data_IF_737579647347
#
_entry.id   IF_737579647347
#
_cell.length_a   1.000
_cell.length_b   1.000
_cell.length_c   1.000
_cell.angle_alpha   90.00
_cell.angle_beta   90.00
_cell.angle_gamma   90.00
#
_symmetry.space_group_name_H-M   'P 1'
#
loop_
_entity.id
_entity.type
_entity.pdbx_description
1 polymer ?
#
# COMPACT_ATOMS: atom_id res chain seq x y z
N UNK A 1 -0.60 -14.53 3.86
CA UNK A 1 -1.67 -14.91 2.59
C UNK A 1 -1.23 -13.75 1.26
N UNK A 2 -1.26 -14.47 0.35
CA UNK A 2 -1.06 -14.59 -1.48
C UNK A 2 -1.91 -13.39 -1.68
N UNK A 3 -2.42 -11.96 -1.19
CA UNK A 3 -2.96 -11.24 -1.56
C UNK A 3 -2.52 -10.69 -2.55
N UNK A 4 -3.53 -11.06 -3.96
CA UNK A 4 -3.22 -10.47 -5.59
C UNK A 4 -4.32 -9.20 -5.99
N UNK A 5 -3.64 -8.29 -5.50
CA UNK A 5 -4.48 -6.74 -6.01
C UNK A 5 -4.70 -7.02 -7.72
N UNK A 6 -5.92 -6.13 -8.32
CA UNK A 6 -5.92 -6.28 -9.71
C UNK A 6 -5.94 -4.65 -9.77
N UNK A 7 -5.64 -4.21 -11.27
CA UNK A 7 -5.51 -2.59 -10.94
C UNK A 7 -6.73 -1.86 -11.13
N UNK A 8 -7.81 -3.14 -11.75
CA UNK A 8 -9.50 -2.50 -11.54
C UNK A 8 -10.12 -3.06 -10.30
N UNK A 9 -9.28 -3.45 -9.31
CA UNK A 9 -9.83 -3.24 -7.75
C UNK A 9 -9.48 -2.02 -6.74
N UNK A 10 -9.14 -1.56 -7.29
CA UNK A 10 -8.18 0.49 -7.20
C UNK A 10 -8.84 1.22 -7.65
N UNK A 11 -9.54 1.84 -6.44
CA UNK A 11 -10.99 3.04 -7.10
C UNK A 11 -10.42 4.40 -7.21
N UNK A 12 -8.91 4.59 -7.60
CA UNK A 12 -8.12 5.26 -8.02
C UNK A 12 -7.51 4.93 -9.66
N UNK A 13 -7.06 5.90 -10.45
CA UNK A 13 -6.23 5.46 -11.80
C UNK A 13 -4.88 5.91 -11.75
N UNK A 14 -4.46 4.97 -11.23
CA UNK A 14 -2.99 5.45 -11.74
C UNK A 14 -2.38 4.94 -12.50
N UNK A 15 -1.42 5.74 -13.01
CA UNK A 15 -0.51 5.95 -14.62
C UNK A 15 0.30 4.31 -14.46
N UNK A 16 0.79 3.72 -15.82
CA UNK A 16 1.44 2.44 -15.44
C UNK A 16 2.91 3.42 -16.48
N UNK A 17 3.23 3.26 -15.59
CA UNK A 17 5.09 3.82 -15.86
C UNK A 17 5.83 2.82 -15.86
N UNK A 18 5.35 2.36 -17.19
CA UNK A 18 6.67 1.39 -18.16
C UNK A 18 7.93 1.47 -17.73
N UNK A 19 8.72 2.90 -17.24
CA UNK A 19 9.79 3.12 -16.89
C UNK A 19 10.28 2.49 -15.37
N UNK A 20 8.98 1.72 -14.52
CA UNK A 20 9.16 1.35 -13.15
C UNK A 20 9.05 -0.29 -13.51
N UNK A 21 8.05 -0.38 -14.45
CA UNK A 21 7.87 -2.50 -14.53
C UNK A 21 9.14 -3.34 -14.59
N UNK A 22 10.21 -2.02 -14.97
CA UNK A 22 11.39 -3.28 -14.61
C UNK A 22 11.98 -3.43 -13.17
N UNK A 23 11.93 -1.68 -12.26
CA UNK A 23 12.40 -2.00 -11.07
C UNK A 23 12.40 -3.06 -10.05
N UNK A 24 12.74 -2.98 -9.37
CA UNK A 24 12.11 -4.31 -8.30
C UNK A 24 11.40 -3.75 -7.28
N UNK A 25 10.37 -4.52 -6.94
CA UNK A 25 9.35 -4.57 -6.56
C UNK A 25 9.24 -3.80 -4.96
N UNK A 26 8.64 -3.25 -4.22
CA UNK A 26 8.54 -3.39 -2.81
C UNK A 26 8.87 -5.27 -2.47
N UNK A 27 9.51 -5.85 -1.28
CA UNK A 27 9.35 -7.07 -1.07
C UNK A 27 9.93 -7.23 0.51
N UNK A 28 9.28 -5.90 1.14
CA UNK A 28 9.71 -5.79 2.48
C UNK A 28 11.06 -5.37 2.87
N UNK A 29 10.99 -4.68 4.35
CA UNK A 29 11.84 -4.21 4.75
C UNK A 29 12.77 -4.92 4.90
N UNK A 30 14.07 -3.90 4.71
CA UNK A 30 14.50 -2.91 4.95
C UNK A 30 14.64 -2.37 2.96
N UNK A 31 13.74 -1.49 2.65
CA UNK A 31 13.73 -0.76 1.57
C UNK A 31 13.84 0.62 1.30
N UNK A 32 14.96 1.49 1.66
CA UNK A 32 15.48 2.51 1.35
C UNK A 32 14.96 3.54 0.09
N UNK A 33 14.37 2.59 -0.87
CA UNK A 33 14.05 3.69 -2.37
C UNK A 33 13.28 4.52 -2.06
N UNK A 34 12.70 5.69 -3.01
CA UNK A 34 11.95 6.28 -3.32
C UNK A 34 10.22 5.56 -4.13
N UNK A 35 9.54 5.80 -3.18
CA UNK A 35 8.15 5.47 -3.36
C UNK A 35 7.43 6.10 -4.32
N UNK A 36 6.84 5.97 -5.20
CA UNK A 36 6.05 6.78 -6.69
C UNK A 36 4.76 6.20 -6.55
N UNK A 37 4.12 6.84 -5.37
CA UNK A 37 2.48 7.17 -5.31
C UNK A 37 1.57 6.93 -6.55
N UNK A 38 1.95 7.06 -7.30
CA UNK A 38 1.44 7.62 -8.71
C UNK A 38 1.16 6.72 -9.82
N UNK A 39 2.88 5.79 -9.33
CA UNK A 39 2.67 4.47 -10.00
C UNK A 39 2.19 3.20 -10.14
N UNK A 40 1.23 3.16 -10.64
CA UNK A 40 0.53 1.47 -10.53
C UNK A 40 1.24 0.49 -9.97
N UNK A 41 2.96 0.24 -10.86
CA UNK A 41 3.62 -0.52 -10.56
C UNK A 41 4.15 -0.87 -8.99
N UNK A 42 4.44 0.54 -8.29
CA UNK A 42 4.76 0.90 -7.12
C UNK A 42 3.66 0.65 -6.16
N UNK A 43 2.28 1.01 -6.34
CA UNK A 43 0.93 1.19 -5.16
C UNK A 43 0.78 -0.41 -5.14
N UNK A 44 0.76 -1.18 -6.28
CA UNK A 44 0.52 -3.02 -6.16
C UNK A 44 0.59 -3.23 -5.10
N UNK A 45 2.15 -3.36 -5.32
CA UNK A 45 2.76 -4.49 -4.42
C UNK A 45 3.04 -3.89 -2.77
N UNK A 46 3.10 -2.47 -2.57
CA UNK A 46 2.82 -2.07 -1.50
C UNK A 46 1.29 -2.30 -1.13
N UNK A 47 0.46 -2.03 -1.69
CA UNK A 47 -0.90 -2.66 -0.78
C UNK A 47 -1.13 -4.17 -0.52
N UNK A 48 -0.40 -4.72 -1.91
CA UNK A 48 -0.61 -6.24 -1.53
C UNK A 48 0.49 -6.95 -0.26
N UNK A 49 1.91 -6.14 -0.06
CA UNK A 49 2.56 -6.21 1.09
C UNK A 49 1.74 -6.11 2.48
N UNK A 50 1.22 -4.79 2.56
CA UNK A 50 0.65 -4.44 3.90
C UNK A 50 -0.75 -5.34 4.05
N UNK A 51 -1.36 -5.34 2.90
CA UNK A 51 -2.82 -6.22 3.45
C UNK A 51 -2.64 -7.73 3.55
N UNK A 52 -1.34 -8.27 2.88
CA UNK A 52 -0.93 -9.46 3.49
C UNK A 52 -0.47 -9.72 5.11
N UNK A 53 0.46 -8.55 5.28
CA UNK A 53 0.86 -8.52 6.69
C UNK A 53 -0.78 -8.43 8.21
N UNK A 54 -1.68 -7.05 7.29
CA UNK A 54 -3.01 -7.33 8.16
C UNK A 54 -3.39 -8.43 8.05
N UNK A 55 -3.02 -9.73 7.44
CA UNK A 55 -3.65 -10.53 7.59
C UNK A 55 -5.43 -10.70 6.35
N UNK A 56 -5.75 -9.63 5.59
CA UNK A 56 -6.92 -9.09 4.90
C UNK A 56 -7.10 -8.92 3.90
N UNK A 57 -7.66 -9.27 2.95
CA UNK A 57 -7.80 -9.72 1.56
C UNK A 57 -9.57 -8.66 1.05
N UNK A 58 -10.11 -7.98 1.97
CA UNK A 58 -11.12 -7.25 1.94
C UNK A 58 -10.46 -6.26 0.82
N UNK A 59 -12.13 -5.53 0.13
CA UNK A 59 -11.51 -4.80 -0.85
C UNK A 59 -12.06 -2.90 -0.53
N UNK A 60 -13.06 -3.62 0.95
CA UNK A 60 -12.91 -2.11 1.82
C UNK A 60 -11.97 -1.47 2.35
N UNK A 61 -10.92 -2.22 2.79
CA UNK A 61 -9.67 -2.24 3.28
C UNK A 61 -8.35 -1.58 2.57
N UNK A 62 -8.23 -2.18 0.81
CA UNK A 62 -7.77 -1.64 -0.25
C UNK A 62 -8.26 0.05 -0.79
N UNK A 63 -9.55 0.00 -0.46
CA UNK A 63 -9.97 1.60 -1.07
C UNK A 63 -9.38 2.32 0.45
N UNK A 64 -9.40 2.02 1.31
CA UNK A 64 -8.93 2.88 2.54
C UNK A 64 -7.59 2.79 2.57
N UNK A 65 -6.80 1.91 2.40
CA UNK A 65 -5.22 2.00 2.06
C UNK A 65 -4.96 3.21 1.12
N UNK A 66 -5.52 3.51 0.02
CA UNK A 66 -6.22 4.02 -1.10
C UNK A 66 -5.87 5.72 -1.11
N UNK A 67 -7.11 5.78 0.08
CA UNK A 67 -7.40 7.23 0.72
C UNK A 67 -6.54 7.61 1.50
N UNK A 68 -6.21 6.58 2.78
CA UNK A 68 -4.57 7.25 3.41
C UNK A 68 -3.74 7.04 2.97
N UNK A 69 -3.06 6.95 1.79
CA UNK A 69 -1.64 7.30 0.65
C UNK A 69 -2.04 8.57 -0.47
N UNK A 70 -3.54 8.60 -0.68
CA UNK A 70 -3.57 10.30 -1.47
C UNK A 70 -3.72 11.30 -0.37
N UNK A 71 -4.43 11.01 0.61
CA UNK A 71 -5.02 12.14 1.58
C UNK A 71 -4.18 12.17 2.85
N UNK A 72 -3.84 10.95 3.63
CA UNK A 72 -3.42 10.62 4.84
C UNK A 72 -1.73 10.72 4.97
N UNK A 73 -0.99 9.91 3.82
CA UNK A 73 0.79 10.39 3.58
C UNK A 73 1.02 11.51 3.22
N UNK A 74 2.02 12.83 3.98
CA UNK A 74 2.17 13.75 3.31
C UNK A 74 3.54 13.31 2.37
N UNK A 75 3.01 14.45 1.42
CA UNK A 75 4.08 13.82 0.35
C UNK A 75 5.89 14.25 0.80
N UNK A 76 6.33 14.93 1.70
CA UNK A 76 7.52 14.59 2.32
C UNK A 76 8.13 12.77 2.44
N UNK A 77 7.06 12.41 2.91
CA UNK A 77 7.61 10.86 2.60
C UNK A 77 6.91 10.21 1.49
N UNK A 78 8.61 10.01 1.31
CA UNK A 78 9.08 9.52 -0.39
C UNK A 78 9.22 8.44 -0.25
N UNK A 79 10.09 7.48 0.83
CA UNK A 79 10.31 6.34 1.33
C UNK A 79 9.70 5.44 1.07
N UNK A 80 9.69 4.19 0.56
CA UNK A 80 8.61 3.01 0.70
C UNK A 80 9.03 2.59 1.60
N UNK A 81 10.00 2.44 2.95
CA UNK A 81 9.67 1.58 4.02
C UNK A 81 8.97 2.99 4.88
N UNK A 82 8.64 4.55 5.13
CA UNK A 82 7.79 5.31 5.91
C UNK A 82 6.91 4.94 5.08
N UNK A 83 6.13 5.06 4.02
CA UNK A 83 4.99 4.81 3.31
C UNK A 83 4.25 3.60 3.83
N UNK A 84 5.09 2.69 3.45
CA UNK A 84 4.37 1.25 4.49
C UNK A 84 3.99 0.86 5.79
N UNK A 85 5.03 1.71 6.34
CA UNK A 85 5.14 1.98 8.04
C UNK A 85 3.67 3.06 8.42
N UNK A 86 3.59 4.16 7.42
CA UNK A 86 2.33 4.75 7.71
C UNK A 86 1.24 3.87 6.97
N UNK A 87 0.99 3.29 5.82
CA UNK A 87 -0.43 2.31 5.68
C UNK A 87 -0.33 1.27 6.97
N UNK A 88 0.33 0.83 7.47
CA UNK A 88 -0.17 -0.38 7.99
C UNK A 88 -0.27 -0.08 9.71
N UNK A 89 0.10 0.77 10.54
CA UNK A 89 0.06 1.63 11.69
C UNK A 89 -1.16 2.10 11.51
N UNK A 90 -1.42 2.58 10.70
CA UNK A 90 -2.80 3.37 10.61
C UNK A 90 -4.23 2.37 10.35
N UNK A 91 -4.00 1.48 9.18
CA UNK A 91 -4.75 0.12 9.07
C UNK A 91 -5.34 -0.63 10.31
N UNK A 92 -3.67 -0.96 10.79
CA UNK A 92 -3.89 -1.57 12.43
C UNK A 92 -4.70 -0.60 13.06
N UNK A 93 -4.29 0.18 13.03
CA UNK A 93 -5.26 1.35 14.65
C UNK A 93 -6.87 1.30 13.90
N UNK A 94 -6.90 1.89 12.78
CA UNK A 94 -8.16 1.80 12.41
C UNK A 94 -9.45 -0.01 12.45
N UNK A 95 -8.53 -0.89 12.08
CA UNK A 95 -9.22 -2.29 12.33
C UNK A 95 -9.39 -2.70 13.47
N UNK A 96 -8.36 -1.75 14.71
CA UNK A 96 -8.79 -1.91 16.24
C UNK A 96 -8.06 -3.58 16.39
N UNK A 97 -7.64 -4.18 17.56
CA UNK A 97 -7.79 -5.09 18.35
C UNK A 97 -9.86 -5.49 17.89
N UNK A 98 -9.53 -6.98 17.43
CA UNK A 98 -11.28 -7.02 18.07
C UNK A 98 -11.41 -7.11 19.38
N UNK A 99 -12.10 -6.35 19.51
CA UNK A 99 -12.79 -5.96 21.22
C UNK A 99 -13.61 -7.01 21.06
N UNK A 100 -13.70 -8.01 21.16
CA UNK A 100 -14.21 -8.97 21.75
C UNK A 100 -14.61 -8.66 23.33
N UNK A 101 -15.80 -7.66 23.79
CA UNK A 101 -16.52 -7.63 25.12
C UNK A 101 -18.05 -7.39 25.15
#
# INVERSE_FOLDING_TARGET
MGVQIKPSDLQYRYPKNKAQRESPKFSGKPDPRPFDRDDLYEVIPMFEAVMNDLGTADGQVLHRLEEILNAGVPRFVESREDVYDCLFWTMRDLLGPEETG
#
